data_IF_853588113628
#
_entry.id   IF_853588113628
#
_cell.length_a   1.000
_cell.length_b   1.000
_cell.length_c   1.000
_cell.angle_alpha   90.00
_cell.angle_beta   90.00
_cell.angle_gamma   90.00
#
_symmetry.space_group_name_H-M   'P 1'
#
loop_
_entity.id
_entity.type
_entity.pdbx_description
1 polymer ?
#
# COMPACT_ATOMS: atom_id res chain seq x y z
N UNK A 1 21.84 -7.95 -0.98
CA UNK A 1 21.70 -9.27 -1.55
C UNK A 1 20.12 -9.66 -1.20
N UNK A 2 19.43 -9.07 -0.14
CA UNK A 2 18.30 -9.74 0.41
C UNK A 2 17.21 -9.31 -0.57
N UNK A 3 17.19 -8.45 -0.90
CA UNK A 3 15.91 -7.63 -2.12
C UNK A 3 16.06 -8.48 -3.26
N UNK A 4 16.91 -8.75 -3.74
CA UNK A 4 17.43 -9.85 -5.42
C UNK A 4 17.27 -11.23 -5.25
N UNK A 5 16.35 -11.74 -3.93
CA UNK A 5 16.06 -13.02 -3.39
C UNK A 5 15.34 -14.04 -4.59
N UNK A 6 15.84 -15.03 -4.89
CA UNK A 6 14.24 -14.79 -5.91
C UNK A 6 13.30 -15.65 -4.78
N UNK A 7 12.31 -15.94 -5.25
CA UNK A 7 10.69 -15.80 -5.04
C UNK A 7 10.33 -16.67 -3.87
N UNK A 8 11.39 -18.04 -4.06
CA UNK A 8 11.48 -19.16 -2.94
C UNK A 8 12.22 -18.44 -1.83
N UNK A 9 13.21 -17.90 -1.69
CA UNK A 9 13.24 -17.55 -0.68
C UNK A 9 13.25 -16.22 -0.01
N UNK A 10 12.14 -15.13 -0.79
CA UNK A 10 11.52 -14.21 -0.32
C UNK A 10 10.51 -14.75 0.84
N UNK A 11 9.48 -15.54 0.27
CA UNK A 11 8.52 -16.55 1.34
C UNK A 11 9.55 -17.14 2.43
N UNK A 12 10.41 -17.92 2.22
CA UNK A 12 11.24 -18.49 3.25
C UNK A 12 11.56 -17.61 4.49
N UNK A 13 11.94 -16.43 3.67
CA UNK A 13 12.11 -15.21 4.89
C UNK A 13 10.75 -14.45 5.61
N UNK A 14 9.44 -14.29 4.39
CA UNK A 14 8.63 -14.20 5.34
C UNK A 14 7.77 -14.77 6.50
N UNK A 15 7.71 -16.41 6.16
CA UNK A 15 7.88 -17.49 7.15
C UNK A 15 8.53 -17.05 8.37
N UNK A 16 9.74 -17.52 8.19
CA UNK A 16 10.66 -16.83 9.38
C UNK A 16 10.53 -15.90 10.17
N UNK A 17 10.45 -14.96 9.99
CA UNK A 17 10.25 -13.30 10.15
C UNK A 17 9.04 -13.90 11.00
N UNK A 18 7.71 -14.81 10.92
CA UNK A 18 6.91 -14.49 11.51
C UNK A 18 6.73 -15.59 12.47
N UNK A 19 7.89 -17.11 12.84
CA UNK A 19 8.36 -18.00 13.82
C UNK A 19 9.13 -16.62 14.34
N UNK A 20 9.76 -16.45 14.11
CA UNK A 20 11.50 -16.13 15.13
C UNK A 20 10.65 -14.63 16.02
N UNK A 21 9.64 -13.92 15.39
CA UNK A 21 8.54 -12.91 15.95
C UNK A 21 8.42 -13.63 17.87
N UNK A 22 8.07 -15.10 17.49
CA UNK A 22 7.27 -15.29 18.32
C UNK A 22 8.52 -16.58 19.23
N UNK A 23 9.32 -17.10 18.80
CA UNK A 23 10.46 -17.54 19.42
C UNK A 23 11.70 -17.18 19.87
N UNK A 24 12.10 -16.14 18.97
CA UNK A 24 13.02 -15.34 19.62
C UNK A 24 13.45 -13.77 18.89
N UNK A 25 12.57 -12.73 19.91
CA UNK A 25 12.31 -11.29 19.20
C UNK A 25 13.55 -10.61 18.83
N UNK A 26 14.68 -11.07 19.23
CA UNK A 26 15.92 -10.18 19.13
C UNK A 26 16.08 -10.83 17.58
N UNK A 27 16.49 -11.99 17.46
CA UNK A 27 16.63 -12.24 15.97
C UNK A 27 15.88 -11.64 14.79
N UNK A 28 14.73 -11.45 15.12
CA UNK A 28 13.84 -11.11 14.58
C UNK A 28 13.91 -9.60 14.37
N UNK A 29 14.11 -8.35 15.29
CA UNK A 29 14.21 -7.57 15.03
C UNK A 29 15.69 -7.17 14.16
N UNK A 30 16.82 -7.99 14.52
CA UNK A 30 18.29 -7.95 13.33
C UNK A 30 18.16 -8.59 12.07
N UNK A 31 16.99 -9.01 11.78
CA UNK A 31 16.54 -9.70 10.71
C UNK A 31 15.97 -8.94 9.84
N UNK A 32 14.75 -8.16 10.42
CA UNK A 32 13.85 -6.48 10.03
C UNK A 32 14.74 -5.62 9.52
N UNK A 33 15.41 -5.46 10.70
CA UNK A 33 17.06 -4.52 10.12
C UNK A 33 18.01 -4.29 9.09
N UNK A 34 18.06 -5.73 8.71
CA UNK A 34 19.19 -6.35 7.94
C UNK A 34 18.37 -5.93 6.70
N UNK A 35 17.07 -6.23 6.38
CA UNK A 35 15.61 -6.11 5.60
C UNK A 35 15.72 -4.31 5.01
N UNK A 36 15.50 -3.98 6.00
CA UNK A 36 15.29 -2.19 5.55
C UNK A 36 16.60 -1.32 5.55
N UNK A 37 18.09 -2.49 5.98
CA UNK A 37 18.96 -1.81 5.40
C UNK A 37 19.55 -2.23 4.54
N UNK A 38 19.29 -3.01 3.70
CA UNK A 38 18.93 -3.49 2.30
C UNK A 38 18.63 -2.75 1.20
N UNK A 39 17.25 -2.51 1.67
CA UNK A 39 16.25 -1.39 0.48
C UNK A 39 16.82 -0.35 0.92
N UNK A 40 17.26 0.34 1.63
CA UNK A 40 18.11 1.80 1.97
C UNK A 40 19.31 1.73 1.12
N UNK A 41 19.58 2.33 -0.02
CA UNK A 41 20.51 2.73 -0.96
C UNK A 41 21.27 3.95 -0.63
N UNK A 42 22.05 4.28 -0.84
CA UNK A 42 22.79 5.73 -0.67
C UNK A 42 22.23 6.53 -0.51
N UNK A 43 20.88 7.02 -1.50
CA UNK A 43 19.77 7.83 -0.72
C UNK A 43 18.75 7.16 -0.03
N UNK A 44 18.34 7.06 1.02
CA UNK A 44 17.31 6.14 1.85
C UNK A 44 15.90 6.02 1.25
N UNK A 45 15.90 7.42 1.46
CA UNK A 45 13.89 7.92 1.54
C UNK A 45 13.70 7.52 0.08
N UNK A 46 14.67 8.04 -1.34
CA UNK A 46 14.06 7.21 -2.89
C UNK A 46 14.49 5.91 -2.87
N UNK A 47 15.37 5.50 -2.23
CA UNK A 47 15.69 4.15 -2.38
C UNK A 47 14.30 2.94 -1.52
N UNK A 48 13.74 3.59 -0.18
CA UNK A 48 12.82 3.01 0.05
C UNK A 48 11.39 2.57 -0.09
N UNK A 49 11.55 4.41 -0.80
CA UNK A 49 10.27 4.35 -1.60
C UNK A 49 9.94 3.50 -3.22
N UNK A 50 11.38 3.35 -3.57
CA UNK A 50 11.35 2.44 -4.95
C UNK A 50 11.02 0.99 -4.81
N UNK A 51 12.05 0.51 -3.39
CA UNK A 51 11.42 -0.72 -3.24
C UNK A 51 10.32 -1.12 -2.50
N UNK A 52 9.65 -0.24 -1.95
CA UNK A 52 8.22 -0.28 -1.98
C UNK A 52 7.36 -0.56 -2.78
N UNK A 53 7.55 0.37 -4.31
CA UNK A 53 6.98 0.26 -5.28
C UNK A 53 7.63 -0.95 -6.51
N UNK A 54 8.59 -1.20 -5.92
CA UNK A 54 8.60 -3.35 -6.35
C UNK A 54 8.06 -4.36 -6.31
N UNK A 55 7.40 -5.39 -7.06
CA UNK A 55 6.60 -6.07 -6.61
C UNK A 55 6.97 -7.38 -5.48
N UNK A 56 8.02 -7.75 -5.98
CA UNK A 56 9.00 -8.99 -5.01
C UNK A 56 9.84 -8.10 -3.76
N UNK A 57 10.73 -7.03 -3.90
CA UNK A 57 10.94 -6.25 -2.95
C UNK A 57 9.80 -5.76 -1.52
N UNK A 58 8.45 -5.54 -2.18
CA UNK A 58 7.26 -4.66 -1.38
C UNK A 58 7.24 -6.07 -0.49
N UNK A 59 7.12 -7.23 -1.07
CA UNK A 59 6.46 -8.43 -0.10
C UNK A 59 7.21 -8.72 1.05
N UNK A 60 8.73 -8.20 1.06
CA UNK A 60 9.64 -8.78 2.00
C UNK A 60 9.97 -7.62 3.34
N UNK A 61 9.51 -6.19 2.72
CA UNK A 61 9.36 -5.13 3.60
C UNK A 61 7.74 -5.37 4.19
N UNK A 62 7.12 -5.37 3.30
CA UNK A 62 5.76 -5.46 4.23
C UNK A 62 5.28 -6.55 5.47
N UNK A 63 6.03 -7.91 5.04
CA UNK A 63 6.20 -9.05 6.36
C UNK A 63 7.58 -8.44 6.98
N UNK A 64 8.17 -7.54 6.67
CA UNK A 64 9.19 -7.19 7.84
C UNK A 64 8.55 -5.93 8.44
N UNK A 65 7.60 -5.14 8.18
CA UNK A 65 6.71 -4.28 8.52
C UNK A 65 5.37 -5.20 9.61
N UNK A 66 5.10 -6.43 9.64
CA UNK A 66 4.22 -6.64 10.37
C UNK A 66 4.78 -7.06 11.73
N UNK A 67 6.14 -7.33 11.62
CA UNK A 67 6.70 -7.55 12.78
C UNK A 67 8.04 -6.64 13.55
N UNK A 68 7.94 -5.58 12.49
CA UNK A 68 9.03 -4.96 13.49
C UNK A 68 8.61 -4.01 14.84
N UNK A 69 9.52 -3.83 15.41
CA UNK A 69 9.80 -2.96 16.72
C UNK A 69 9.11 -1.64 16.22
N UNK A 70 8.09 -0.67 17.17
CA UNK A 70 7.98 0.23 16.93
C UNK A 70 8.97 1.71 16.45
N UNK A 71 10.26 1.56 16.89
CA UNK A 71 11.28 2.08 16.42
C UNK A 71 11.88 2.04 15.48
N UNK A 72 11.46 0.80 14.68
CA UNK A 72 12.09 0.86 13.08
C UNK A 72 11.00 1.23 12.13
N UNK A 73 9.69 1.05 12.76
CA UNK A 73 8.55 1.75 12.00
C UNK A 73 8.53 3.50 11.96
N UNK A 74 8.71 4.08 12.79
CA UNK A 74 9.07 5.51 12.88
C UNK A 74 10.30 5.89 11.97
N UNK A 75 11.65 5.10 12.01
CA UNK A 75 12.39 5.19 10.78
C UNK A 75 11.88 5.31 9.44
N UNK A 76 11.38 3.75 9.34
CA UNK A 76 11.00 3.78 8.15
C UNK A 76 10.07 5.52 7.65
N UNK A 77 8.74 5.42 8.71
CA UNK A 77 7.78 6.55 8.43
C UNK A 77 8.59 8.33 8.00
N UNK A 78 10.02 8.24 9.02
CA UNK A 78 10.56 9.83 8.47
C UNK A 78 11.22 9.28 7.22
N UNK A 79 11.90 8.23 6.58
CA UNK A 79 12.42 8.27 5.63
C UNK A 79 11.55 8.17 4.13
N UNK A 80 9.91 8.10 4.59
CA UNK A 80 8.73 8.11 3.36
C UNK A 80 7.76 9.37 3.70
N UNK A 81 8.40 10.12 4.62
CA UNK A 81 7.32 11.20 4.71
C UNK A 81 7.96 12.20 3.34
N UNK A 82 6.39 13.17 3.29
CA UNK A 82 6.50 13.88 2.43
C UNK A 82 6.77 12.78 0.85
N UNK A 83 6.19 11.59 1.06
CA UNK A 83 5.69 10.97 -0.07
C UNK A 83 5.03 9.56 -0.33
N UNK A 84 4.30 10.24 0.81
CA UNK A 84 2.91 9.46 1.48
C UNK A 84 1.91 9.31 -0.02
N UNK A 85 1.80 9.99 -0.39
CA UNK A 85 0.42 10.39 -0.95
C UNK A 85 1.00 9.48 -2.49
N UNK A 86 2.46 9.91 -2.80
CA UNK A 86 2.45 9.31 -3.70
C UNK A 86 2.31 7.36 -3.94
N UNK A 87 2.96 6.73 -2.53
CA UNK A 87 2.85 5.81 -2.00
C UNK A 87 1.44 5.04 -2.31
N UNK A 88 0.45 5.73 -1.29
CA UNK A 88 -0.86 5.62 -1.56
C UNK A 88 -1.74 5.25 -2.94
N UNK A 89 -1.30 5.78 -4.03
CA UNK A 89 -1.53 6.00 -5.20
C UNK A 89 -0.67 4.66 -6.10
N UNK A 90 0.10 4.48 -5.73
CA UNK A 90 0.93 3.10 -5.94
C UNK A 90 0.99 1.89 -5.83
N UNK A 91 -0.13 1.39 -7.46
CA UNK A 91 -0.62 -0.30 -7.21
C UNK A 91 0.02 -1.20 -6.19
N UNK A 92 1.21 -1.39 -6.09
CA UNK A 92 2.17 -2.02 -5.27
C UNK A 92 2.28 -1.37 -3.95
N UNK A 93 3.13 -0.35 -3.72
CA UNK A 93 3.59 0.46 -2.90
C UNK A 93 2.49 1.10 -1.62
N UNK A 94 1.20 0.79 -1.95
CA UNK A 94 -0.12 0.97 -1.12
C UNK A 94 0.11 0.24 0.03
N UNK A 95 0.22 -1.35 -0.03
CA UNK A 95 0.35 -2.25 0.71
C UNK A 95 1.26 -1.98 1.97
N UNK A 96 2.19 -1.66 1.25
CA UNK A 96 3.09 -1.05 2.36
C UNK A 96 2.89 0.69 3.12
N UNK A 97 2.24 1.01 3.01
CA UNK A 97 2.13 1.90 3.57
C UNK A 97 0.66 1.27 4.38
N UNK A 98 -0.27 0.72 4.06
CA UNK A 98 -1.18 -0.26 4.72
C UNK A 98 -0.37 -1.31 5.90
N UNK A 99 0.06 -1.82 5.95
CA UNK A 99 1.31 -2.65 6.60
C UNK A 99 1.34 -1.59 7.25
N UNK A 100 2.55 -0.03 7.13
CA UNK A 100 2.61 0.70 8.16
C UNK A 100 1.33 1.13 9.19
N UNK A 101 0.47 1.73 8.80
CA UNK A 101 -1.11 1.96 9.56
C UNK A 101 -1.16 0.70 10.12
N UNK A 102 -1.01 -0.18 9.66
CA UNK A 102 -2.10 -1.66 10.80
C UNK A 102 -0.84 -1.71 11.57
N UNK A 103 0.05 -1.36 11.56
CA UNK A 103 1.38 -2.17 12.55
C UNK A 103 2.03 -0.89 13.69
N UNK A 104 2.04 0.62 13.19
CA UNK A 104 2.59 1.40 13.52
C UNK A 104 2.30 2.15 14.98
N UNK A 105 2.80 2.70 15.54
CA UNK A 105 2.75 3.21 16.99
C UNK A 105 2.27 4.66 16.26
N UNK A 106 0.77 5.47 17.20
CA UNK A 106 0.51 6.49 17.26
C UNK A 106 0.59 7.53 16.31
N UNK A 107 2.37 7.47 17.11
CA UNK A 107 2.94 9.15 16.46
C UNK A 107 2.90 8.81 14.83
N UNK A 108 3.17 7.75 14.32
CA UNK A 108 3.56 7.26 12.78
C UNK A 108 1.76 7.52 12.32
N UNK A 109 0.96 6.48 12.64
CA UNK A 109 -0.04 6.95 12.53
C UNK A 109 -0.89 8.59 12.18
N UNK A 110 -0.90 9.26 13.16
CA UNK A 110 -0.87 10.32 13.39
C UNK A 110 -0.06 11.29 12.01
N UNK A 111 0.85 11.17 11.83
CA UNK A 111 1.82 11.03 11.18
C UNK A 111 1.82 11.32 9.41
N UNK A 112 1.22 10.19 9.80
CA UNK A 112 0.65 9.65 8.05
C UNK A 112 -0.83 10.14 7.57
N UNK A 113 -1.73 10.49 8.77
CA UNK A 113 -2.65 10.91 8.50
C UNK A 113 -3.15 12.10 8.64
N UNK A 114 -1.76 13.22 9.09
CA UNK A 114 -2.07 14.80 8.84
C UNK A 114 -1.37 14.82 7.06
N UNK A 115 -0.50 14.18 6.34
CA UNK A 115 -0.39 13.96 5.48
C UNK A 115 -0.89 13.94 4.60
N UNK A 116 -2.00 12.38 4.65
CA UNK A 116 -2.32 11.74 3.59
C UNK A 116 -4.02 12.41 4.00
N UNK A 117 -4.76 12.81 4.88
CA UNK A 117 -5.95 13.42 5.28
C UNK A 117 -6.81 13.64 4.60
N UNK A 118 -5.86 15.03 3.87
CA UNK A 118 -6.23 15.76 2.84
C UNK A 118 -6.46 15.21 1.43
N UNK A 119 -5.92 14.02 1.35
CA UNK A 119 -5.67 13.44 -0.18
C UNK A 119 -6.21 11.79 0.24
N UNK A 120 -6.96 11.89 1.03
CA UNK A 120 -7.89 10.18 1.05
C UNK A 120 -8.54 9.91 -0.13
N UNK A 121 -9.14 10.74 -1.02
CA UNK A 121 -9.75 10.47 -1.86
C UNK A 121 -8.90 10.51 -3.05
N UNK A 122 -7.26 10.80 -3.28
CA UNK A 122 -6.68 10.18 -4.48
C UNK A 122 -6.70 9.07 -4.19
N UNK A 123 -6.12 7.98 -3.68
CA UNK A 123 -5.62 6.52 -3.44
C UNK A 123 -7.67 5.81 -3.78
N UNK A 124 -8.57 6.49 -3.34
CA UNK A 124 -9.75 5.87 -3.62
C UNK A 124 -10.65 5.66 -4.52
N UNK A 125 -10.16 6.98 -5.60
CA UNK A 125 -10.40 7.17 -6.96
C UNK A 125 -9.40 5.73 -7.81
N UNK A 126 -8.34 5.88 -7.52
CA UNK A 126 -7.62 4.84 -7.67
C UNK A 126 -7.98 3.39 -8.16
N UNK A 127 -8.46 3.20 -7.08
CA UNK A 127 -9.17 1.61 -6.54
C UNK A 127 -8.45 1.12 -5.47
N UNK A 128 -7.69 1.57 -4.49
CA UNK A 128 -6.88 1.52 -3.27
C UNK A 128 -7.68 1.30 -1.88
N UNK A 129 -8.96 1.16 -2.20
CA UNK A 129 -9.44 1.28 -0.28
C UNK A 129 -8.27 0.54 0.37
N UNK A 130 -8.38 -0.35 0.69
CA UNK A 130 -7.29 -0.86 1.48
C UNK A 130 -6.64 0.19 2.75
N UNK A 131 -5.90 1.18 2.03
CA UNK A 131 -5.75 2.29 2.80
C UNK A 131 -6.66 2.80 3.59
N UNK A 132 -7.75 2.98 3.09
CA UNK A 132 -8.75 3.71 4.06
C UNK A 132 -8.97 2.41 5.34
N UNK A 133 -8.87 1.64 4.56
CA UNK A 133 -9.30 0.42 5.35
C UNK A 133 -8.27 0.17 6.67
N UNK A 134 -7.23 0.44 6.12
CA UNK A 134 -6.01 -0.02 7.68
C UNK A 134 -5.99 1.81 8.34
N UNK A 135 -6.19 2.65 7.51
CA UNK A 135 -6.29 3.82 8.47
C UNK A 135 -7.63 3.87 9.58
N UNK A 136 -8.77 3.14 9.56
CA UNK A 136 -9.64 3.06 10.48
C UNK A 136 -9.26 2.43 11.17
N UNK A 137 -9.14 0.99 10.19
CA UNK A 137 -8.55 -0.03 11.49
C UNK A 137 -7.15 0.42 12.85
N UNK A 138 -6.78 1.62 12.60
CA UNK A 138 -5.35 2.17 13.12
C UNK A 138 -6.14 3.18 13.98
N UNK A 139 -7.43 4.05 13.30
CA UNK A 139 -8.13 4.84 14.19
C UNK A 139 -8.69 3.63 15.48
N UNK A 140 -9.11 3.03 15.74
CA UNK A 140 -9.95 1.55 16.56
C UNK A 140 -8.79 1.53 17.59
N UNK A 141 -7.49 1.53 16.90
CA UNK A 141 -6.18 1.33 18.10
C UNK A 141 -6.28 2.49 18.80
N UNK A 142 -6.56 3.61 17.93
CA UNK A 142 -5.77 4.86 18.47
C UNK A 142 -6.91 5.99 18.66
N UNK A 143 -8.11 5.56 19.68
CA UNK A 143 -9.00 6.63 19.54
C UNK A 143 -8.96 8.06 19.92
N UNK A 144 -7.64 8.93 19.90
CA UNK A 144 -7.74 10.36 19.62
C UNK A 144 -7.46 10.43 18.22
N UNK A 145 -6.94 9.87 17.34
CA UNK A 145 -7.34 10.04 15.76
C UNK A 145 -8.58 9.73 15.04
N UNK A 146 -9.48 9.40 15.72
CA UNK A 146 -10.91 9.13 15.17
C UNK A 146 -11.45 10.35 15.21
N UNK A 147 -11.54 11.90 15.63
CA UNK A 147 -12.20 13.00 15.14
C UNK A 147 -11.21 13.22 14.19
N UNK A 148 -10.72 13.49 14.01
CA UNK A 148 -9.17 13.91 12.39
C UNK A 148 -9.56 13.35 11.50
N UNK A 149 -9.27 11.80 11.72
CA UNK A 149 -9.89 10.40 10.41
C UNK A 149 -11.26 10.59 9.46
N UNK A 150 -12.46 11.13 10.67
CA UNK A 150 -13.70 11.14 10.39
C UNK A 150 -14.21 12.78 9.63
N UNK A 151 -13.26 13.44 10.08
CA UNK A 151 -12.78 15.17 9.41
C UNK A 151 -12.19 15.19 8.12
N UNK A 152 -11.32 14.05 7.89
CA UNK A 152 -10.75 14.22 6.74
C UNK A 152 -11.97 13.35 5.65
N UNK A 153 -12.34 12.16 6.13
CA UNK A 153 -13.68 11.15 5.20
C UNK A 153 -14.57 11.88 5.15
N UNK A 154 -14.80 13.24 5.63
CA UNK A 154 -16.12 13.70 5.09
C UNK A 154 -15.64 14.78 4.18
N UNK A 155 -14.65 15.40 4.29
CA UNK A 155 -13.85 15.95 2.64
C UNK A 155 -13.42 15.56 1.98
N UNK A 156 -13.60 14.10 1.85
CA UNK A 156 -13.15 13.26 0.44
C UNK A 156 -14.79 13.28 -0.54
N UNK A 157 -14.44 14.50 -1.59
CA UNK A 157 -15.40 14.76 -2.15
C UNK A 157 -15.49 13.35 -3.20
N UNK A 158 -16.53 12.85 -3.12
CA UNK A 158 -17.05 11.48 -3.69
C UNK A 158 -17.27 12.09 -5.08
N UNK A 159 -16.32 12.15 -6.32
CA UNK A 159 -16.59 12.04 -7.56
C UNK A 159 -16.42 10.34 -8.01
N UNK A 160 -17.70 9.63 -8.84
CA UNK A 160 -18.37 8.48 -8.34
C UNK A 160 -17.08 8.12 -9.59
N UNK A 161 -15.51 6.98 -9.57
CA UNK A 161 -15.33 6.41 -10.20
C UNK A 161 -16.53 5.52 -11.33
N UNK A 162 -16.30 6.53 -12.71
CA UNK A 162 -16.70 6.09 -14.03
C UNK A 162 -15.58 4.78 -14.00
N UNK A 163 -16.29 3.91 -14.01
CA UNK A 163 -15.30 2.50 -13.82
C UNK A 163 -16.23 2.33 -15.68
N UNK A 164 -15.12 2.56 -16.41
CA UNK A 164 -14.63 2.59 -17.65
C UNK A 164 -15.09 1.13 -17.95
N UNK A 165 -16.14 0.61 -18.35
CA UNK A 165 -16.74 -0.40 -19.10
C UNK A 165 -16.54 0.20 -20.01
N UNK A 166 -15.15 -0.42 -20.82
CA UNK A 166 -15.11 -0.55 -22.06
C UNK A 166 -16.91 -1.44 -22.68
N UNK A 167 -17.18 -1.04 -23.39
CA UNK A 167 -18.61 -1.47 -24.19
C UNK A 167 -17.30 -2.24 -24.73
N UNK A 168 -18.24 -4.22 -24.65
CA UNK A 168 -17.56 -4.89 -25.70
C UNK A 168 -17.71 -5.03 -27.09
N UNK A 169 -18.97 -3.97 -27.39
CA UNK A 169 -19.75 -3.75 -28.47
C UNK A 169 -18.76 -2.63 -29.32
N UNK A 170 -17.82 -3.03 -30.65
CA UNK A 170 -17.33 -1.68 -31.65
C UNK A 170 -18.89 -1.20 -31.80
N UNK A 171 -19.29 0.20 -31.59
CA UNK A 171 -19.89 1.21 -32.51
C UNK A 171 -19.68 1.20 -34.06
N UNK A 172 -19.64 0.20 -34.82
CA UNK A 172 -19.38 0.59 -36.10
C UNK A 172 -19.10 -0.57 -37.15
N UNK A 173 -20.57 -1.29 -37.06
CA UNK A 173 -21.12 -2.16 -37.87
C UNK A 173 -22.15 -1.83 -38.58
N UNK A 174 -22.31 -0.85 -39.46
CA UNK A 174 -23.62 -1.10 -40.36
C UNK A 174 -23.39 -2.25 -41.39
N UNK A 175 -24.55 -2.74 -41.15
CA UNK A 175 -25.17 -4.02 -41.67
C UNK A 175 -26.39 -3.58 -42.97
N UNK A 176 -25.66 -3.66 -43.63
CA UNK A 176 -26.92 -3.49 -45.34
C UNK A 176 -27.98 -4.39 -44.97
N UNK A 177 -28.79 -3.54 -45.74
CA UNK A 177 -30.44 -4.27 -45.02
C UNK A 177 -30.57 -5.15 -46.17
N UNK A 178 -30.47 -6.45 -45.61
CA UNK A 178 -30.69 -7.74 -47.09
C UNK A 178 -32.30 -7.69 -47.94
N UNK A 179 -31.53 -7.92 -48.75
CA UNK A 179 -33.03 -7.75 -50.13
C UNK A 179 -33.82 -8.97 -49.82
N UNK A 180 -35.41 -8.63 -49.60
CA UNK A 180 -36.29 -9.64 -50.05
C UNK A 180 -36.62 -9.92 -50.92
N UNK A 181 -36.17 -11.20 -51.22
CA UNK A 181 -36.47 -11.49 -52.45
C UNK A 181 -37.29 -12.29 -52.51
N UNK A 182 -38.97 -11.84 -52.71
CA UNK A 182 -39.88 -12.62 -53.05
C UNK A 182 -39.89 -12.64 -54.78
N UNK A 183 -40.13 -14.49 -54.99
CA UNK A 183 -40.30 -14.77 -56.17
C UNK A 183 -40.73 -16.03 -56.49
N UNK A 184 -41.56 -16.67 -57.17
CA UNK A 184 -43.25 -16.20 -57.57
C UNK A 184 -44.11 -16.83 -56.87
#
# INVERSE_FOLDING_TARGET
LALRAPPAASLCLQVALQVLKRSHPESCARLCEAIVGAAGGPAPSSSLLLALQAPEPSRLLEAAMTVAEPSLLRRLFRQLQGSLRALAQHRVGNHGLQRLLEHGPEDVVQGVLSELGPALSEPLARGHPGVLTALMGACRRFPALQQEALRSLLQVEFTPVSRGHASPFPSGVTHPPFPFKATP
#
